data_IF_225510618720
#
_entry.id   IF_225510618720
#
_cell.length_a   1.000
_cell.length_b   1.000
_cell.length_c   1.000
_cell.angle_alpha   90.00
_cell.angle_beta   90.00
_cell.angle_gamma   90.00
#
_symmetry.space_group_name_H-M   'P 1'
#
loop_
_entity.id
_entity.type
_entity.pdbx_description
1 polymer ?
#
# COMPACT_ATOMS: atom_id res chain seq x y z
N UNK A 1 -3.85 -24.07 9.42
CA UNK A 1 -2.42 -23.64 9.07
C UNK A 1 -3.12 -22.57 7.96
N UNK A 2 -1.53 -21.26 8.14
CA UNK A 2 -1.90 -19.96 7.32
C UNK A 2 -1.47 -20.24 6.34
N UNK A 3 -2.18 -19.81 5.32
CA UNK A 3 -2.74 -19.44 4.05
C UNK A 3 -1.49 -18.83 3.50
N UNK A 4 -1.60 -17.40 4.51
CA UNK A 4 -1.19 -16.09 3.65
C UNK A 4 -0.80 -15.16 5.20
N UNK A 5 0.17 -14.48 4.77
CA UNK A 5 0.80 -12.98 5.45
C UNK A 5 0.82 -11.80 4.92
N UNK A 6 0.05 -11.07 4.74
CA UNK A 6 -0.03 -9.87 3.74
C UNK A 6 -0.25 -8.49 4.47
N UNK A 7 0.83 -7.97 4.00
CA UNK A 7 1.36 -6.57 5.17
C UNK A 7 -0.37 -5.54 4.75
N UNK A 8 -0.73 -5.07 6.16
CA UNK A 8 -1.86 -3.90 6.12
C UNK A 8 -1.64 -2.85 6.64
N UNK A 9 -1.61 -1.75 6.05
CA UNK A 9 -1.67 -0.63 5.57
C UNK A 9 -2.61 0.34 6.44
N UNK A 10 -2.14 0.95 7.35
CA UNK A 10 -3.68 2.02 7.82
C UNK A 10 -3.12 3.62 7.80
N UNK A 11 -3.94 4.20 6.83
CA UNK A 11 -3.38 5.70 6.93
C UNK A 11 -4.81 6.24 7.41
N UNK A 12 -4.25 7.85 6.96
CA UNK A 12 -5.50 8.64 7.67
C UNK A 12 -5.95 10.13 6.63
N UNK A 13 -6.72 9.35 5.66
CA UNK A 13 -7.45 9.40 4.73
C UNK A 13 -6.19 9.51 3.11
N UNK A 14 -5.25 9.04 3.26
CA UNK A 14 -4.31 9.16 2.18
C UNK A 14 -3.89 7.35 1.33
N UNK A 15 -4.73 6.41 2.18
CA UNK A 15 -4.97 5.18 1.21
C UNK A 15 -4.95 5.59 -0.49
N UNK A 16 -5.88 6.26 -0.77
CA UNK A 16 -6.41 6.12 -2.26
C UNK A 16 -4.88 6.52 -3.23
N UNK A 17 -3.95 7.76 -2.91
CA UNK A 17 -2.76 8.09 -3.23
C UNK A 17 -2.03 7.42 -2.99
N UNK A 18 -1.49 6.50 -1.74
CA UNK A 18 -0.55 5.38 -1.21
C UNK A 18 -1.14 3.72 -2.12
N UNK A 19 -2.29 3.82 -2.43
CA UNK A 19 -2.59 2.73 -3.76
C UNK A 19 -2.19 2.88 -4.76
N UNK A 20 -2.40 4.18 -5.16
CA UNK A 20 -2.18 4.36 -6.97
C UNK A 20 -0.22 4.62 -6.94
N UNK A 21 0.09 4.93 -5.98
CA UNK A 21 1.45 5.12 -5.96
C UNK A 21 2.26 3.41 -6.52
N UNK A 22 1.95 3.02 -5.03
CA UNK A 22 2.44 1.24 -4.84
C UNK A 22 1.79 0.68 -6.10
N UNK A 23 0.64 0.70 -6.63
CA UNK A 23 0.32 0.39 -7.86
C UNK A 23 1.56 0.49 -9.22
N UNK A 24 1.62 1.86 -9.44
CA UNK A 24 2.88 1.89 -10.10
C UNK A 24 4.39 1.80 -9.88
N UNK A 25 4.73 1.35 -8.68
CA UNK A 25 6.20 0.45 -7.87
C UNK A 25 6.16 -0.71 -8.29
N UNK A 26 4.93 -1.75 -8.33
CA UNK A 26 5.01 -2.93 -8.47
C UNK A 26 4.14 -2.84 -9.90
N UNK A 27 3.68 -2.39 -10.41
CA UNK A 27 3.09 -2.78 -11.63
C UNK A 27 1.85 -3.79 -11.60
N UNK A 28 1.32 -3.59 -10.55
CA UNK A 28 0.08 -4.14 -9.88
C UNK A 28 -0.86 -3.78 -10.31
N UNK A 29 -2.45 -4.48 -9.35
CA UNK A 29 -3.27 -4.49 -9.55
C UNK A 29 -4.38 -3.85 -8.45
N UNK A 30 -5.28 -3.05 -8.68
CA UNK A 30 -6.46 -3.16 -7.50
C UNK A 30 -7.26 -3.99 -7.65
N UNK A 31 -7.27 -5.04 -7.03
CA UNK A 31 -8.58 -6.27 -6.99
C UNK A 31 -9.83 -5.94 -6.14
N UNK A 32 -9.42 -5.11 -5.43
CA UNK A 32 -10.91 -5.09 -4.59
C UNK A 32 -10.67 -3.31 -3.68
N UNK A 33 -11.52 -2.68 -3.99
CA UNK A 33 -11.54 -1.10 -3.52
C UNK A 33 -13.12 -1.09 -2.91
N UNK A 34 -13.45 -0.70 -1.78
CA UNK A 34 -14.42 -0.27 -0.72
C UNK A 34 -14.31 0.78 0.13
N UNK A 35 -15.46 1.75 -0.46
CA UNK A 35 -14.80 3.01 0.53
C UNK A 35 -16.32 2.98 1.90
N UNK A 36 -15.81 4.09 2.88
CA UNK A 36 -16.64 3.94 3.87
C UNK A 36 -18.11 4.33 3.57
N UNK A 37 -18.23 4.80 2.37
CA UNK A 37 -19.78 5.91 1.98
C UNK A 37 -20.76 4.17 1.84
N UNK A 38 -19.78 2.99 1.25
CA UNK A 38 -20.71 2.11 0.88
C UNK A 38 -21.20 0.98 2.10
N UNK A 39 -20.84 1.07 3.08
CA UNK A 39 -20.93 0.85 4.43
C UNK A 39 -22.34 0.70 4.69
N UNK A 40 -23.61 -0.11 5.09
CA UNK A 40 -24.95 0.26 5.11
C UNK A 40 -24.87 0.73 7.07
N UNK A 41 -25.49 1.79 7.03
CA UNK A 41 -25.88 2.66 8.27
C UNK A 41 -24.39 3.15 8.27
N UNK A 42 -23.48 3.70 7.33
CA UNK A 42 -23.06 4.87 7.64
C UNK A 42 -23.22 6.63 7.73
N UNK A 43 -22.67 7.03 8.72
CA UNK A 43 -23.15 8.39 9.01
C UNK A 43 -22.32 9.20 9.18
N UNK A 44 -20.78 9.29 8.53
CA UNK A 44 -20.13 9.90 8.71
C UNK A 44 -20.83 11.22 7.30
N UNK A 45 -19.73 12.32 6.93
CA UNK A 45 -19.78 13.04 6.09
C UNK A 45 -19.35 12.74 4.49
N UNK A 46 -19.32 13.53 4.14
CA UNK A 46 -19.02 13.10 2.47
C UNK A 46 -17.66 12.94 2.54
N UNK A 47 -16.55 13.49 3.17
CA UNK A 47 -15.53 13.27 3.09
C UNK A 47 -14.64 12.47 4.15
N UNK A 48 -15.34 11.48 4.67
CA UNK A 48 -15.22 10.40 5.64
C UNK A 48 -15.64 9.39 4.64
N UNK A 49 -17.00 9.58 4.00
CA UNK A 49 -17.51 8.39 3.15
C UNK A 49 -16.29 8.21 1.95
N UNK A 50 -15.75 9.13 1.42
CA UNK A 50 -14.55 8.81 0.53
C UNK A 50 -13.32 8.00 1.00
N UNK A 51 -13.45 8.13 2.23
CA UNK A 51 -11.87 7.06 2.60
C UNK A 51 -12.26 5.75 2.10
N UNK A 52 -10.93 5.20 2.48
CA UNK A 52 -10.91 3.52 1.82
C UNK A 52 -11.37 2.98 3.44
N UNK A 53 -12.27 2.21 3.13
CA UNK A 53 -12.43 1.15 4.30
C UNK A 53 -11.62 0.17 3.83
N UNK A 54 -11.52 -0.72 2.76
CA UNK A 54 -10.46 -1.28 2.63
C UNK A 54 -10.55 -1.73 0.90
N UNK A 55 -8.77 -1.88 1.05
CA UNK A 55 -8.51 -2.29 -0.54
C UNK A 55 -7.26 -3.23 -0.89
N UNK A 56 -7.45 -4.00 -1.78
CA UNK A 56 -6.19 -5.37 -2.17
C UNK A 56 -5.77 -4.70 -3.23
N UNK A 57 -4.19 -5.09 -3.15
CA UNK A 57 -3.45 -5.08 -4.37
C UNK A 57 -2.47 -5.95 -4.31
N UNK A 58 -2.56 -6.44 -5.94
CA UNK A 58 -2.35 -8.09 -6.10
C UNK A 58 -1.70 -8.16 -7.31
N UNK A 59 -0.77 -8.77 -7.57
CA UNK A 59 0.08 -9.27 -8.68
C UNK A 59 0.03 -10.54 -8.92
N UNK A 60 -0.34 -10.79 -10.08
CA UNK A 60 -0.02 -12.57 -10.27
C UNK A 60 -0.73 -13.09 -9.74
N UNK A 61 -2.10 -12.68 -9.34
CA UNK A 61 -2.99 -13.63 -8.33
C UNK A 61 -2.62 -14.28 -7.00
N UNK A 62 -1.46 -12.95 -6.70
CA UNK A 62 -1.11 -12.94 -5.03
C UNK A 62 -1.20 -11.39 -4.43
N UNK A 63 -1.96 -11.95 -3.26
CA UNK A 63 -2.12 -9.88 -2.76
C UNK A 63 -0.44 -9.96 -2.41
N UNK A 64 -0.79 -8.77 -2.36
CA UNK A 64 1.01 -7.82 -2.00
C UNK A 64 0.80 -7.30 -0.78
N UNK A 65 -0.63 -6.64 -0.66
CA UNK A 65 -0.68 -5.24 0.27
C UNK A 65 -1.88 -4.98 0.41
N UNK A 66 -2.52 -5.19 1.70
CA UNK A 66 -4.01 -4.71 2.27
C UNK A 66 -3.88 -2.57 2.88
N UNK A 67 -4.59 -2.36 2.19
CA UNK A 67 -4.88 -0.80 2.63
C UNK A 67 -6.31 -0.40 3.06
N UNK A 68 -6.37 0.07 3.77
CA UNK A 68 -7.54 0.73 5.11
C UNK A 68 -7.63 2.63 4.90
N UNK A 69 -8.26 3.14 5.18
CA UNK A 69 -7.80 4.86 5.94
C UNK A 69 -8.69 4.51 7.18
N UNK A 70 -8.07 5.55 8.62
CA UNK A 70 -9.32 5.68 9.68
C UNK A 70 -10.30 5.80 9.08
N UNK A 71 -11.43 5.73 10.01
CA UNK A 71 -12.57 6.42 9.52
C UNK A 71 -11.96 8.16 10.16
N UNK A 72 -11.63 8.38 11.31
CA UNK A 72 -11.07 9.57 11.25
C UNK A 72 -10.22 9.62 12.82
N UNK A 73 -8.98 9.98 12.28
CA UNK A 73 -7.90 10.64 13.79
C UNK A 73 -6.62 9.78 13.26
N UNK A 74 -5.37 10.10 13.83
CA UNK A 74 -4.48 9.98 12.94
C UNK A 74 -3.46 8.57 13.36
N UNK A 75 -2.72 8.14 12.01
CA UNK A 75 -2.10 7.14 12.34
C UNK A 75 -0.59 7.07 13.16
N UNK A 76 0.27 6.19 13.53
CA UNK A 76 1.49 6.29 13.61
C UNK A 76 2.21 5.56 13.28
N UNK A 77 3.03 6.25 11.99
CA UNK A 77 3.71 5.07 11.23
C UNK A 77 4.74 4.58 12.01
N UNK A 78 5.62 4.99 13.16
CA UNK A 78 6.30 4.32 13.57
C UNK A 78 7.35 3.78 12.85
N UNK A 79 8.44 2.85 13.67
CA UNK A 79 10.07 2.49 12.92
C UNK A 79 10.62 1.12 12.62
N UNK A 80 9.32 -0.03 13.34
CA UNK A 80 9.65 -1.13 13.83
C UNK A 80 9.84 -2.13 12.79
N UNK A 81 8.73 -1.91 11.85
CA UNK A 81 8.57 -2.85 10.60
C UNK A 81 8.99 -2.62 9.43
N UNK A 82 9.67 -3.46 8.54
CA UNK A 82 10.43 -3.39 6.99
C UNK A 82 9.72 -4.07 6.20
N UNK A 83 9.50 -3.68 5.14
CA UNK A 83 9.36 -5.27 3.95
C UNK A 83 10.58 -5.17 3.16
N UNK A 84 10.93 -6.52 2.80
CA UNK A 84 12.02 -6.70 2.13
C UNK A 84 11.14 -7.65 0.92
N UNK A 85 11.44 -6.59 -0.26
CA UNK A 85 10.65 -6.93 -1.81
C UNK A 85 11.71 -7.31 -2.21
N UNK A 86 11.93 -8.67 -3.34
CA UNK A 86 12.54 -9.29 -3.88
C UNK A 86 11.73 -8.95 -5.10
N UNK A 87 12.72 -8.79 -6.41
CA UNK A 87 12.74 -9.24 -8.13
C UNK A 87 13.19 -10.19 -8.45
N UNK A 88 12.11 -10.87 -9.42
CA UNK A 88 13.08 -11.27 -10.28
C UNK A 88 13.38 -10.91 -11.63
N UNK A 89 13.22 -9.82 -11.20
CA UNK A 89 13.91 -8.76 -12.88
C UNK A 89 14.50 -7.64 -12.10
N UNK A 90 15.93 -7.63 -12.83
CA UNK A 90 16.72 -5.90 -12.64
C UNK A 90 16.13 -4.88 -12.94
N UNK A 91 15.79 -5.07 -14.59
CA UNK A 91 14.96 -3.61 -14.63
C UNK A 91 13.30 -3.31 -14.01
N UNK A 92 13.00 -4.30 -13.25
CA UNK A 92 11.74 -3.93 -12.55
C UNK A 92 11.87 -3.35 -11.29
N UNK A 93 13.59 -3.71 -10.48
CA UNK A 93 13.81 -3.63 -8.91
C UNK A 93 14.52 -2.36 -9.75
N UNK A 94 15.15 -1.94 -10.63
CA UNK A 94 15.69 -0.32 -10.70
C UNK A 94 14.43 0.41 -10.86
N UNK A 95 13.00 0.38 -11.78
CA UNK A 95 12.29 0.74 -11.94
C UNK A 95 11.80 1.33 -10.96
N UNK A 96 11.37 0.04 -9.54
CA UNK A 96 10.67 0.60 -8.26
C UNK A 96 11.32 1.49 -7.55
N UNK A 97 12.81 1.26 -8.23
CA UNK A 97 13.43 1.81 -6.84
C UNK A 97 13.84 3.37 -7.29
N UNK A 98 13.44 3.93 -8.32
CA UNK A 98 13.60 5.01 -9.04
C UNK A 98 12.06 5.51 -8.19
N UNK A 99 11.41 4.99 -8.77
CA UNK A 99 9.99 5.59 -8.31
C UNK A 99 9.77 5.92 -6.84
N UNK A 100 10.32 4.97 -6.04
CA UNK A 100 10.49 5.31 -4.35
C UNK A 100 11.54 6.16 -3.89
N UNK A 101 12.43 5.96 -4.60
CA UNK A 101 13.37 7.22 -4.66
C UNK A 101 13.00 8.82 -4.52
N UNK A 102 11.92 8.98 -5.42
CA UNK A 102 11.30 9.99 -5.82
C UNK A 102 11.13 11.07 -4.61
N UNK A 103 10.30 10.32 -3.54
CA UNK A 103 9.68 11.30 -2.79
C UNK A 103 9.93 10.61 -1.35
N UNK A 104 10.57 8.70 -0.82
CA UNK A 104 11.41 8.38 0.21
C UNK A 104 12.77 8.65 0.32
N UNK A 105 13.13 8.10 1.39
CA UNK A 105 14.66 8.48 1.65
C UNK A 105 15.33 7.12 1.42
N UNK A 106 16.45 7.23 0.67
CA UNK A 106 17.29 6.21 0.59
C UNK A 106 18.03 6.29 1.64
N UNK A 107 18.34 5.09 2.46
CA UNK A 107 19.33 4.87 3.55
C UNK A 107 20.83 4.36 2.83
N UNK A 108 20.54 3.26 1.91
CA UNK A 108 21.39 2.56 1.16
C UNK A 108 21.61 2.52 -0.12
N UNK A 109 22.06 3.20 -0.85
CA UNK A 109 22.27 2.80 -2.20
C UNK A 109 22.61 1.47 -2.98
N UNK A 110 21.60 1.61 -4.16
CA UNK A 110 21.52 0.28 -4.67
C UNK A 110 23.49 -0.17 -4.52
N UNK A 111 23.88 -1.52 -4.46
CA UNK A 111 24.73 -1.83 -4.56
C UNK A 111 24.96 -3.50 -4.47
N UNK A 112 25.75 -4.17 -4.89
CA UNK A 112 26.37 -5.72 -5.22
C UNK A 112 26.45 -5.78 -3.41
N UNK A 113 25.67 -7.12 -2.52
CA UNK A 113 26.26 -7.12 -1.41
C UNK A 113 26.69 -8.63 -0.93
N UNK A 114 26.54 -9.37 -1.43
CA UNK A 114 27.29 -10.56 -1.38
C UNK A 114 26.96 -11.84 -2.20
#
# INVERSE_FOLDING_TARGET
>A
MIQATVPYFTFDGEATEALDFYKKVFQAEITQMHYFHETEGFSGDKKQGERILHARLAKDEKDLFYFSDTVEGETDAGNRLALAVNFSSEAEFVQAFVLLSKTGTVEIPIQNTF
#
